data_IF_248167401415
#
_entry.id   IF_248167401415
#
_cell.length_a   1.000
_cell.length_b   1.000
_cell.length_c   1.000
_cell.angle_alpha   90.00
_cell.angle_beta   90.00
_cell.angle_gamma   90.00
#
_symmetry.space_group_name_H-M   'P 1'
#
loop_
_entity.id
_entity.type
_entity.pdbx_description
1 polymer ?
#
# COMPACT_ATOMS: atom_id res chain seq x y z
N UNK A 1 -4.25 25.09 19.30
CA UNK A 1 -4.98 23.78 19.17
C UNK A 1 -3.67 22.73 19.67
N UNK A 2 -2.32 22.62 20.09
CA UNK A 2 -1.47 21.43 20.16
C UNK A 2 -2.02 21.05 22.14
N UNK A 3 -2.74 21.87 23.04
CA UNK A 3 -3.26 21.13 23.95
C UNK A 3 -4.21 20.04 23.95
N UNK A 4 -5.02 19.69 22.71
CA UNK A 4 -6.17 19.08 23.08
C UNK A 4 -5.15 17.46 21.93
N UNK A 5 -4.04 17.82 21.31
CA UNK A 5 -3.20 16.55 20.74
C UNK A 5 -2.68 16.14 21.38
N UNK A 6 -1.67 16.92 23.05
CA UNK A 6 -0.92 16.75 23.68
C UNK A 6 -2.31 15.64 24.75
N UNK A 7 -3.02 16.00 25.39
CA UNK A 7 -3.84 15.36 26.51
C UNK A 7 -4.19 14.18 25.32
N UNK A 8 -4.77 13.57 23.97
CA UNK A 8 -4.94 12.41 23.67
C UNK A 8 -3.82 11.45 23.51
N UNK A 9 -2.26 11.78 23.42
CA UNK A 9 -1.41 11.54 23.18
C UNK A 9 -0.68 10.69 24.81
N UNK A 10 -1.26 11.55 25.75
CA UNK A 10 -0.50 10.98 27.04
C UNK A 10 -1.48 9.97 27.72
N UNK A 11 -2.95 9.96 27.57
CA UNK A 11 -3.94 9.45 28.10
C UNK A 11 -4.07 7.97 28.09
N UNK A 12 -3.55 6.68 28.64
CA UNK A 12 -3.51 5.48 28.18
C UNK A 12 -4.59 5.02 28.11
N UNK A 13 -5.93 5.50 28.05
CA UNK A 13 -7.41 5.17 27.50
C UNK A 13 -7.45 5.19 26.03
N UNK A 14 -6.83 6.33 25.54
CA UNK A 14 -6.55 6.23 24.25
C UNK A 14 -5.27 5.66 23.73
N UNK A 15 -4.22 5.72 24.52
CA UNK A 15 -3.05 4.68 23.62
C UNK A 15 -3.22 3.34 24.28
N UNK A 16 -4.28 2.51 24.44
CA UNK A 16 -4.18 1.16 24.71
C UNK A 16 -3.95 -0.08 23.49
N UNK A 17 -3.29 -0.50 23.95
CA UNK A 17 -1.82 -1.47 23.27
C UNK A 17 -2.76 -2.17 22.00
N UNK A 18 -4.45 -2.28 22.25
CA UNK A 18 -5.58 -3.07 21.01
C UNK A 18 -5.43 -1.57 19.71
N UNK A 19 -5.14 -0.68 20.23
CA UNK A 19 -4.97 0.47 18.96
C UNK A 19 -3.43 0.41 18.32
N UNK A 20 -2.66 0.41 19.22
CA UNK A 20 -0.93 0.20 19.16
C UNK A 20 -0.50 -0.75 18.00
N UNK A 21 -1.43 -1.42 17.20
CA UNK A 21 -1.21 -2.91 16.52
C UNK A 21 -1.88 -2.81 15.06
N UNK A 22 -2.93 -1.65 15.75
CA UNK A 22 -3.77 -1.74 14.42
C UNK A 22 -3.58 -1.74 13.06
N UNK A 23 -2.14 -0.71 12.66
CA UNK A 23 -1.70 -0.19 11.47
C UNK A 23 -0.85 -1.07 11.12
N UNK A 24 -0.04 -2.12 11.56
CA UNK A 24 0.70 -2.97 11.18
C UNK A 24 -0.73 -4.17 10.97
N UNK A 25 -1.73 -4.59 12.05
CA UNK A 25 -2.80 -5.50 11.28
C UNK A 25 -3.48 -5.28 9.92
N UNK A 26 -3.96 -4.10 9.98
CA UNK A 26 -4.82 -3.80 8.77
C UNK A 26 -3.71 -4.14 7.66
N UNK A 27 -2.91 -3.39 7.71
CA UNK A 27 -1.67 -3.07 6.66
C UNK A 27 -1.37 -5.00 6.01
N UNK A 28 -1.03 -5.98 6.97
CA UNK A 28 -1.32 -7.37 6.87
C UNK A 28 -2.48 -8.21 6.47
N UNK A 29 -3.67 -7.67 6.23
CA UNK A 29 -4.50 -8.12 5.84
C UNK A 29 -4.56 -8.77 4.46
N UNK A 30 -4.83 -9.55 3.72
CA UNK A 30 -5.14 -10.32 2.75
C UNK A 30 -5.69 -9.60 1.61
N UNK A 31 -6.78 -8.95 1.91
CA UNK A 31 -7.48 -8.33 1.13
C UNK A 31 -6.99 -6.62 1.30
N UNK A 32 -5.61 -6.55 1.90
CA UNK A 32 -4.88 -5.08 1.51
C UNK A 32 -4.73 -4.92 0.24
N UNK A 33 -4.21 -6.00 -0.49
CA UNK A 33 -3.66 -5.50 -1.73
C UNK A 33 -4.56 -4.72 -2.85
N UNK A 34 -5.88 -6.00 -3.16
CA UNK A 34 -6.35 -5.20 -3.67
C UNK A 34 -7.25 -3.77 -3.42
N UNK A 35 -7.38 -3.30 -2.19
CA UNK A 35 -7.67 -1.79 -1.59
C UNK A 35 -6.77 -0.62 -2.21
N UNK A 36 -5.34 -1.26 -2.12
CA UNK A 36 -4.65 -0.77 -1.91
C UNK A 36 -4.03 -0.35 -3.36
N UNK A 37 -3.72 -1.13 -4.18
CA UNK A 37 -3.82 -1.40 -5.94
C UNK A 37 -4.93 -0.17 -6.43
N UNK A 38 -4.42 1.04 -7.11
CA UNK A 38 -4.87 1.65 -7.78
C UNK A 38 -5.69 1.06 -9.40
N UNK A 39 -5.42 2.37 -9.98
CA UNK A 39 -5.70 1.72 -11.79
C UNK A 39 -4.38 1.32 -11.79
N UNK A 40 -4.38 0.13 -12.75
CA UNK A 40 -3.39 -0.63 -13.53
C UNK A 40 -3.53 -0.28 -14.89
N UNK A 41 -2.65 -0.23 -15.69
CA UNK A 41 -2.29 -0.22 -17.33
C UNK A 41 -1.76 -0.93 -17.75
N UNK A 42 -1.70 -2.34 -18.08
CA UNK A 42 -1.28 -3.01 -19.31
C UNK A 42 -1.00 -2.80 -20.32
N UNK A 43 0.52 -3.03 -20.84
CA UNK A 43 1.20 -2.84 -22.56
C UNK A 43 1.64 -4.41 -22.34
N UNK A 44 1.43 -4.56 -23.59
CA UNK A 44 2.10 -5.96 -24.34
C UNK A 44 2.63 -5.58 -25.30
N UNK A 45 3.87 -5.58 -25.49
CA UNK A 45 4.87 -5.63 -26.51
C UNK A 45 5.18 -7.34 -27.11
N UNK A 46 4.96 -7.92 -27.77
CA UNK A 46 5.18 -9.10 -28.56
C UNK A 46 5.16 -9.83 -27.43
N UNK A 47 5.90 -11.20 -26.93
CA UNK A 47 6.00 -11.34 -25.55
C UNK A 47 6.15 -11.06 -24.39
N UNK A 48 6.29 -9.23 -23.73
CA UNK A 48 6.70 -9.11 -22.97
C UNK A 48 5.32 -8.38 -22.68
N UNK A 49 4.87 -8.22 -21.36
CA UNK A 49 3.81 -7.51 -20.83
C UNK A 49 4.64 -6.67 -19.42
N UNK A 50 4.62 -5.27 -19.51
CA UNK A 50 4.30 -4.21 -19.02
C UNK A 50 3.41 -3.88 -18.59
N UNK A 51 3.41 -4.08 -16.97
CA UNK A 51 2.31 -3.93 -15.82
C UNK A 51 2.87 -2.39 -15.24
N UNK A 52 1.81 -0.95 -15.37
CA UNK A 52 1.91 -0.03 -14.12
C UNK A 52 1.01 0.22 -13.58
N UNK A 53 1.20 0.21 -12.31
CA UNK A 53 0.27 0.69 -11.42
C UNK A 53 0.36 1.22 -10.36
N UNK A 54 -0.41 2.17 -9.19
CA UNK A 54 -0.14 3.27 -8.48
C UNK A 54 -0.26 2.34 -6.79
N UNK A 55 0.21 2.24 -6.08
CA UNK A 55 -0.59 1.80 -5.10
C UNK A 55 -0.18 2.84 -3.84
N UNK A 56 -1.42 3.14 -3.23
CA UNK A 56 -1.77 3.85 -2.24
C UNK A 56 -1.46 2.97 -0.76
N UNK A 57 -0.76 3.53 0.22
CA UNK A 57 -1.12 2.54 1.59
C UNK A 57 -2.39 3.03 2.31
N UNK A 58 -2.74 2.11 2.70
CA UNK A 58 -3.67 3.46 4.02
C UNK A 58 -3.38 3.52 4.50
N UNK A 59 -2.11 3.26 5.24
CA UNK A 59 -1.35 3.84 6.11
C UNK A 59 -0.82 4.97 5.85
N UNK A 60 -0.69 5.97 4.60
CA UNK A 60 -0.04 7.17 4.09
C UNK A 60 -1.11 7.64 3.20
N UNK A 61 -2.29 7.78 3.49
CA UNK A 61 -3.27 8.25 2.96
C UNK A 61 -2.80 9.96 2.29
N UNK A 62 -1.72 10.40 2.74
CA UNK A 62 -1.65 12.05 3.19
C UNK A 62 0.11 11.80 2.17
N UNK A 63 0.50 10.85 1.52
CA UNK A 63 1.73 10.70 0.92
C UNK A 63 1.51 10.64 -0.83
N UNK A 64 2.12 10.91 -1.03
CA UNK A 64 2.46 10.82 -3.20
C UNK A 64 2.33 8.91 -3.54
N UNK A 65 1.35 8.66 -4.03
CA UNK A 65 1.32 7.38 -4.58
C UNK A 65 2.46 6.24 -4.49
N UNK A 66 2.80 5.70 -4.49
CA UNK A 66 4.14 4.61 -5.50
C UNK A 66 3.57 4.48 -6.55
N UNK A 67 3.94 4.71 -7.60
CA UNK A 67 3.99 4.35 -8.85
C UNK A 67 5.18 2.68 -9.06
N UNK A 68 4.70 1.66 -9.91
CA UNK A 68 5.75 0.51 -9.64
C UNK A 68 5.46 0.11 -11.20
N UNK A 69 6.28 -0.24 -11.29
CA UNK A 69 6.54 -0.66 -12.84
C UNK A 69 7.06 -2.38 -13.24
N UNK A 70 6.28 -3.18 -13.68
CA UNK A 70 6.55 -4.86 -13.51
C UNK A 70 6.71 -4.56 -14.64
N UNK A 71 7.49 -5.75 -14.99
CA UNK A 71 7.88 -5.91 -16.57
C UNK A 71 7.80 -7.88 -16.58
N UNK A 72 7.25 -8.50 -17.23
CA UNK A 72 6.76 -10.08 -17.33
C UNK A 72 6.88 -10.27 -18.63
N UNK A 73 7.71 -11.31 -18.63
CA UNK A 73 7.49 -12.47 -19.97
C UNK A 73 6.33 -13.11 -20.07
N UNK A 74 5.70 -12.87 -20.90
CA UNK A 74 4.46 -13.27 -21.24
C UNK A 74 4.77 -15.35 -21.64
N UNK A 75 5.88 -15.72 -22.14
CA UNK A 75 6.25 -16.96 -22.72
C UNK A 75 6.66 -17.64 -20.84
N UNK A 76 7.51 -17.31 -20.23
CA UNK A 76 8.03 -18.10 -19.44
C UNK A 76 6.92 -17.80 -17.96
N UNK A 77 5.73 -17.16 -18.57
CA UNK A 77 5.43 -16.22 -17.21
C UNK A 77 6.17 -15.55 -15.73
N UNK A 78 7.26 -15.25 -16.18
CA UNK A 78 8.31 -14.70 -15.23
C UNK A 78 8.35 -13.55 -15.29
N UNK A 79 8.46 -12.64 -13.39
CA UNK A 79 8.84 -11.33 -13.47
C UNK A 79 9.95 -11.42 -13.75
N UNK A 80 10.27 -10.30 -15.08
CA UNK A 80 11.55 -9.78 -15.07
C UNK A 80 12.34 -8.87 -14.20
N UNK A 81 11.17 -8.12 -13.58
CA UNK A 81 11.67 -6.42 -13.01
C UNK A 81 11.05 -6.09 -12.08
N UNK A 82 10.74 -5.21 -11.44
CA UNK A 82 9.57 -4.91 -10.60
C UNK A 82 10.12 -3.06 -9.71
#
# INVERSE_FOLDING_TARGET
>A
MFMIISFVKNDDRFNAAKFRCVKASTSSREEYGDSAVGYVELKREGTVCILQYKVCPEHKVRTKNYSVCLIIDGQEERIMYF
#
